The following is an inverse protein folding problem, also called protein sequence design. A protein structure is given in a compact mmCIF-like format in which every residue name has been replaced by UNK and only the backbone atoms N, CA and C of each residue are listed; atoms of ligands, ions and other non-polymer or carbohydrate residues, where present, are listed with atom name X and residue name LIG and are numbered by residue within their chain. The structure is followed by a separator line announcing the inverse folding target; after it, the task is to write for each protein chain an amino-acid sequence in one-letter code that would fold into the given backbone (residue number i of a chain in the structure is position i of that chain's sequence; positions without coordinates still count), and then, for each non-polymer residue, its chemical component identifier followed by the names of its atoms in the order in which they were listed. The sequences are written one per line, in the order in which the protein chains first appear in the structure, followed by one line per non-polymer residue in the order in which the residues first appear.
data_IF_111768576731
#
_entry.id   IF_111768576731
#
_cell.length_a   1.000
_cell.length_b   1.000
_cell.length_c   1.000
_cell.angle_alpha   90.00
_cell.angle_beta   90.00
_cell.angle_gamma   90.00
#
_symmetry.space_group_name_H-M   'P 1'
#
loop_
_entity.id
_entity.type
_entity.pdbx_description
1 polymer ?
#
# COMPACT_ATOMS: atom_id res chain seq x y z
N UNK A 1 -38.17 -11.41 19.11
CA UNK A 1 -37.13 -11.05 19.74
C UNK A 1 -37.06 -9.46 19.75
N UNK A 2 -36.41 -8.94 20.30
CA UNK A 2 -36.70 -6.84 20.72
C UNK A 2 -35.84 -6.75 19.03
N UNK A 3 -36.85 -5.94 18.53
CA UNK A 3 -36.38 -5.34 16.99
C UNK A 3 -34.86 -4.66 17.06
N UNK A 4 -34.03 -4.48 16.47
CA UNK A 4 -32.80 -3.89 16.58
C UNK A 4 -32.96 -2.58 16.06
N UNK A 5 -33.19 -1.18 16.18
CA UNK A 5 -33.11 -0.24 15.75
C UNK A 5 -31.96 0.74 15.33
N UNK A 6 -31.74 -0.09 13.61
CA UNK A 6 -30.62 0.05 12.94
C UNK A 6 -30.48 1.91 12.67
N UNK A 7 -31.57 2.36 12.52
CA UNK A 7 -31.38 4.11 12.22
C UNK A 7 -30.82 4.83 13.71
N UNK A 8 -31.35 4.31 14.81
CA UNK A 8 -30.71 4.78 16.37
C UNK A 8 -29.60 4.35 16.57
N UNK A 9 -28.68 3.40 15.85
CA UNK A 9 -27.18 2.54 16.21
C UNK A 9 -26.09 3.38 15.88
N UNK A 10 -25.21 3.37 16.68
CA UNK A 10 -24.30 3.74 16.04
C UNK A 10 -22.86 2.78 15.99
N UNK A 11 -22.66 2.98 14.91
CA UNK A 11 -21.36 1.52 14.27
C UNK A 11 -20.50 1.93 13.92
N UNK A 12 -19.73 0.59 14.43
CA UNK A 12 -18.10 0.47 14.40
C UNK A 12 -17.83 0.07 12.70
N UNK A 13 -17.07 0.61 12.12
CA UNK A 13 -16.09 0.97 11.14
C UNK A 13 -14.47 0.90 11.40
N UNK A 14 -14.23 -0.32 10.64
CA UNK A 14 -12.34 0.19 11.23
C UNK A 14 -11.68 0.41 12.32
N UNK A 15 -12.38 -0.13 13.26
CA UNK A 15 -12.23 -0.56 14.90
C UNK A 15 -13.03 1.24 15.34
N UNK A 16 -13.01 2.40 14.86
CA UNK A 16 -14.03 3.30 15.14
C UNK A 16 -15.46 3.23 15.47
N UNK A 17 -15.80 3.91 16.18
CA UNK A 17 -17.34 4.07 16.55
C UNK A 17 -17.99 5.26 16.05
N UNK A 18 -19.05 5.56 16.47
CA UNK A 18 -19.67 6.89 16.33
C UNK A 18 -20.18 6.91 14.77
N UNK A 19 -20.14 5.98 13.45
CA UNK A 19 -20.89 6.61 12.75
C UNK A 19 -22.14 6.00 12.48
N UNK A 20 -23.36 7.09 11.74
CA UNK A 20 -24.75 6.14 11.61
C UNK A 20 -24.61 5.28 10.29
N UNK A 21 -25.95 4.71 10.66
CA UNK A 21 -26.18 3.75 9.71
C UNK A 21 -25.57 4.16 8.15
N UNK A 22 -26.17 5.08 7.59
CA UNK A 22 -25.75 6.13 6.34
C UNK A 22 -24.56 5.78 6.11
N UNK A 23 -24.05 6.23 6.94
CA UNK A 23 -22.17 6.15 6.73
C UNK A 23 -21.27 4.97 6.96
N UNK A 24 -22.13 4.86 7.86
CA UNK A 24 -21.32 2.84 7.74
C UNK A 24 -21.63 2.14 6.33
N UNK A 25 -22.68 2.31 5.89
CA UNK A 25 -22.93 1.66 4.94
C UNK A 25 -22.45 2.14 3.56
N UNK A 26 -22.22 3.15 3.58
CA UNK A 26 -21.06 3.88 2.42
C UNK A 26 -19.71 3.76 2.69
N UNK A 27 -18.95 3.55 3.95
CA UNK A 27 -17.70 3.07 4.10
C UNK A 27 -17.70 1.40 3.87
N UNK A 28 -18.54 0.80 3.96
CA UNK A 28 -18.90 -0.95 3.99
C UNK A 28 -18.81 -0.90 2.00
N UNK A 29 -19.46 -0.65 1.34
CA UNK A 29 -19.44 -0.52 -0.37
C UNK A 29 -18.34 -0.16 -0.73
N UNK A 30 -17.44 0.82 -0.31
CA UNK A 30 -16.13 0.93 -0.60
C UNK A 30 -15.04 0.16 -0.33
N UNK A 31 -15.46 -0.31 1.09
CA UNK A 31 -14.23 -1.79 1.88
C UNK A 31 -14.51 -3.03 1.26
N UNK A 32 -15.65 -3.28 0.64
CA UNK A 32 -16.23 -4.90 0.12
C UNK A 32 -16.20 -4.73 -0.97
N UNK A 33 -15.71 -5.57 -2.12
CA UNK A 33 -16.29 -5.97 -3.64
C UNK A 33 -17.12 -6.33 -3.34
N UNK A 34 -18.00 -7.51 -2.42
CA UNK A 34 -19.15 -7.87 -2.88
C UNK A 34 -19.87 -7.53 -1.11
N UNK A 35 -21.21 -8.04 -1.17
CA UNK A 35 -22.00 -8.35 -0.07
C UNK A 35 -21.63 -9.53 1.01
N UNK A 36 -20.96 -10.28 0.09
CA UNK A 36 -20.51 -11.67 0.85
C UNK A 36 -19.34 -11.39 1.62
N UNK A 37 -18.47 -10.53 1.38
CA UNK A 37 -16.87 -9.58 1.93
C UNK A 37 -17.77 -9.37 3.16
N UNK A 38 -18.88 -8.40 2.69
CA UNK A 38 -19.29 -8.34 4.01
C UNK A 38 -19.96 -8.55 5.03
N UNK A 39 -21.05 -9.54 4.88
CA UNK A 39 -21.18 -10.76 5.29
C UNK A 39 -20.37 -11.44 6.09
N UNK A 40 -19.25 -12.04 5.55
CA UNK A 40 -18.23 -12.65 6.21
C UNK A 40 -17.56 -11.49 7.30
N UNK A 41 -17.46 -10.48 7.14
CA UNK A 41 -16.77 -9.83 7.85
C UNK A 41 -17.54 -8.67 8.74
N UNK A 42 -18.24 -8.48 8.45
CA UNK A 42 -19.38 -7.52 9.94
C UNK A 42 -19.78 -8.49 10.53
N UNK A 43 -20.92 -9.27 9.19
CA UNK A 43 -22.39 -10.05 10.14
C UNK A 43 -22.09 -11.31 10.63
N UNK A 44 -21.12 -11.94 10.58
CA UNK A 44 -20.76 -13.29 11.03
C UNK A 44 -21.69 -13.58 12.04
N UNK A 45 -22.28 -12.96 13.65
CA UNK A 45 -22.38 -12.70 14.63
C UNK A 45 -24.04 -13.23 14.39
N UNK A 46 -24.69 -14.22 14.58
CA UNK A 46 -26.45 -14.32 14.61
C UNK A 46 -27.17 -12.84 14.68
N UNK A 47 -26.89 -12.49 15.91
CA UNK A 47 -27.71 -11.20 16.27
C UNK A 47 -27.26 -9.79 15.36
N UNK A 48 -26.47 -10.25 14.40
CA UNK A 48 -26.53 -8.83 13.30
C UNK A 48 -26.94 -9.74 11.80
N UNK A 49 -28.24 -10.70 12.05
CA UNK A 49 -29.19 -10.87 10.86
C UNK A 49 -30.40 -10.01 10.23
N UNK A 50 -30.76 -8.80 10.82
CA UNK A 50 -31.03 -7.58 10.80
C UNK A 50 -30.64 -6.55 10.10
N UNK A 51 -29.40 -6.30 10.41
CA UNK A 51 -28.47 -5.63 9.28
C UNK A 51 -28.16 -5.62 8.14
N UNK A 52 -27.98 -7.55 8.55
CA UNK A 52 -27.44 -8.64 6.92
C UNK A 52 -28.46 -7.96 6.32
N UNK A 53 -29.95 -8.42 6.16
CA UNK A 53 -30.60 -8.43 5.56
C UNK A 53 -30.85 -6.99 4.68
N UNK A 54 -30.93 -6.06 5.86
CA UNK A 54 -31.00 -4.55 5.69
C UNK A 54 -29.99 -4.14 4.32
N UNK A 55 -28.78 -4.33 4.97
CA UNK A 55 -27.59 -4.20 3.89
C UNK A 55 -27.83 -4.48 2.56
N UNK A 56 -28.22 -5.89 2.58
CA UNK A 56 -28.07 -6.45 1.25
C UNK A 56 -29.39 -6.24 0.46
N UNK A 57 -30.55 -5.86 0.94
CA UNK A 57 -31.38 -5.44 0.37
C UNK A 57 -31.04 -3.86 -0.20
N UNK A 58 -30.37 -2.85 0.42
CA UNK A 58 -29.86 -1.65 -0.20
C UNK A 58 -28.36 -1.92 -0.95
N UNK A 59 -28.10 -2.65 -1.19
CA UNK A 59 -26.47 -3.27 -1.73
C UNK A 59 -26.23 -2.47 -2.70
N UNK A 60 -26.74 -2.98 -3.88
CA UNK A 60 -26.59 -1.97 -4.98
C UNK A 60 -27.22 -0.13 -5.18
N UNK A 61 -27.73 0.28 -4.29
CA UNK A 61 -28.42 1.74 -4.30
C UNK A 61 -27.37 2.12 -3.52
N UNK A 62 -26.69 1.42 -2.36
CA UNK A 62 -25.44 2.42 -1.54
C UNK A 62 -24.42 2.80 -2.49
N UNK A 63 -23.90 4.60 -2.60
CA UNK A 63 -23.04 5.07 -3.31
C UNK A 63 -22.04 5.15 -2.28
N UNK A 64 -21.00 3.68 -2.83
CA UNK A 64 -19.73 4.17 -1.96
C UNK A 64 -18.90 5.92 -1.84
N UNK A 65 -17.91 5.87 -0.33
CA UNK A 65 -17.42 6.60 -0.52
C UNK A 65 -16.50 7.34 -1.42
N UNK A 66 -16.29 8.49 -1.97
CA UNK A 66 -15.10 8.72 -3.50
C UNK A 66 -14.17 9.39 -2.34
N UNK A 67 -12.83 9.07 -3.00
CA UNK A 67 -11.83 9.90 -2.77
C UNK A 67 -11.54 11.44 -2.56
N UNK A 68 -12.41 11.91 -3.48
CA UNK A 68 -12.65 13.21 -3.24
C UNK A 68 -13.70 13.58 -1.96
N UNK A 69 -14.46 13.23 -1.87
CA UNK A 69 -15.38 13.27 -0.33
C UNK A 69 -13.57 12.82 1.02
N UNK A 70 -13.06 11.88 1.13
CA UNK A 70 -11.73 11.75 1.88
C UNK A 70 -10.78 12.94 1.70
N UNK A 71 -10.43 13.49 1.07
CA UNK A 71 -9.33 14.73 0.69
C UNK A 71 -10.18 16.01 0.98
N UNK A 72 -11.14 15.83 1.13
CA UNK A 72 -12.26 16.88 2.05
C UNK A 72 -12.61 16.64 3.00
N UNK A 73 -12.42 15.74 3.87
CA UNK A 73 -13.01 15.61 5.25
C UNK A 73 -11.66 16.44 6.31
N UNK A 74 -12.61 17.12 7.26
CA UNK A 74 -11.87 17.78 7.95
C UNK A 74 -11.34 17.15 9.08
N UNK A 75 -12.22 16.14 10.12
CA UNK A 75 -11.95 14.95 10.84
C UNK A 75 -10.98 13.85 10.53
N UNK A 76 -9.57 13.97 11.00
CA UNK A 76 -8.92 13.49 10.82
C UNK A 76 -8.80 12.01 11.04
N UNK A 77 -9.74 11.48 11.76
CA UNK A 77 -9.64 10.17 12.05
C UNK A 77 -10.70 9.45 11.67
N UNK A 78 -12.14 9.87 11.17
CA UNK A 78 -13.05 9.92 10.23
C UNK A 78 -12.22 9.81 8.63
N UNK A 79 -11.22 10.78 8.47
CA UNK A 79 -10.91 10.74 7.27
C UNK A 79 -9.59 9.64 6.97
N UNK A 80 -9.03 8.83 8.13
CA UNK A 80 -8.44 7.72 8.40
C UNK A 80 -9.62 6.61 7.49
N UNK A 81 -10.64 6.53 8.75
CA UNK A 81 -11.13 5.60 8.27
C UNK A 81 -11.93 5.16 7.00
N UNK A 82 -11.74 6.31 6.21
CA UNK A 82 -12.58 6.42 4.58
C UNK A 82 -11.61 6.19 3.74
N UNK A 83 -10.09 6.33 4.16
CA UNK A 83 -9.01 5.72 2.91
C UNK A 83 -8.34 4.64 3.25
N UNK A 84 -8.81 3.61 4.69
CA UNK A 84 -8.77 2.82 4.97
C UNK A 84 -9.65 1.60 4.54
N UNK A 85 -11.34 2.41 3.91
CA UNK A 85 -12.17 1.93 3.58
C UNK A 85 -12.19 1.73 1.52
N UNK A 86 -12.26 2.92 1.11
CA UNK A 86 -11.09 3.35 0.24
C UNK A 86 -10.40 2.21 -0.38
N UNK A 87 -9.04 1.80 0.02
CA UNK A 87 -8.03 1.37 -0.01
C UNK A 87 -7.14 1.66 -1.04
N UNK A 88 -5.76 1.46 -0.57
CA UNK A 88 -4.70 2.39 -1.99
C UNK A 88 -4.50 2.13 -3.08
N UNK A 89 -5.06 1.12 -3.83
CA UNK A 89 -5.09 1.04 -5.22
C UNK A 89 -6.09 1.59 -5.97
N UNK A 90 -7.65 1.98 -5.27
CA UNK A 90 -8.69 2.91 -5.92
C UNK A 90 -8.36 4.04 -5.10
N UNK A 91 -7.73 4.61 -4.49
CA UNK A 91 -6.77 5.87 -4.01
C UNK A 91 -5.97 6.36 -5.33
N UNK A 92 -5.03 5.42 -5.82
CA UNK A 92 -3.88 6.21 -6.75
C UNK A 92 -4.49 6.14 -8.15
N UNK A 93 -5.55 5.08 -8.37
CA UNK A 93 -6.61 4.84 -9.64
C UNK A 93 -7.26 6.52 -9.77
N UNK A 94 -8.15 6.72 -8.86
CA UNK A 94 -8.52 8.54 -9.22
C UNK A 94 -8.06 9.54 -9.26
N UNK A 95 -6.80 9.12 -8.51
CA UNK A 95 -5.34 10.55 -9.00
C UNK A 95 -5.34 10.68 -10.24
N UNK A 96 -5.39 9.27 -11.37
CA UNK A 96 -5.04 9.69 -12.48
C UNK A 96 -3.11 9.57 -12.52
N UNK A 97 -2.45 8.79 -12.03
CA UNK A 97 -1.13 9.11 -11.91
C UNK A 97 -0.48 8.68 -13.63
N UNK A 98 0.98 9.26 -13.77
CA UNK A 98 1.72 9.35 -15.05
C UNK A 98 2.73 8.28 -14.35
N UNK A 99 2.53 6.85 -15.13
CA UNK A 99 3.44 6.36 -15.27
C UNK A 99 5.16 6.93 -15.97
N UNK A 100 6.06 6.83 -15.51
CA UNK A 100 7.60 7.31 -15.88
C UNK A 100 8.56 6.39 -15.63
N UNK A 101 8.43 5.46 -15.28
CA UNK A 101 9.55 3.76 -15.70
C UNK A 101 9.03 2.40 -15.63
N UNK A 102 8.66 1.37 -15.91
CA UNK A 102 8.82 0.26 -15.27
C UNK A 102 9.66 -0.80 -16.00
N UNK A 103 10.45 -1.02 -14.16
CA UNK A 103 11.53 -1.95 -14.32
C UNK A 103 10.95 -3.60 -13.93
N UNK A 104 11.59 -5.03 -14.31
CA UNK A 104 11.04 -6.07 -13.75
C UNK A 104 12.89 -6.66 -13.44
N UNK A 105 12.58 -7.62 -12.21
CA UNK A 105 13.86 -8.08 -11.54
C UNK A 105 13.45 -9.63 -11.39
N UNK A 106 13.80 -10.41 -12.48
CA UNK A 106 13.62 -12.10 -12.23
C UNK A 106 14.85 -12.33 -11.09
N UNK A 107 14.30 -13.22 -10.08
CA UNK A 107 15.08 -13.35 -9.35
C UNK A 107 14.63 -15.08 -9.00
N UNK A 108 15.70 -15.48 -8.62
CA UNK A 108 15.58 -17.25 -8.61
C UNK A 108 15.56 -17.36 -6.68
N UNK A 109 14.86 -18.35 -6.04
CA UNK A 109 14.52 -18.63 -4.77
C UNK A 109 14.60 -20.18 -4.46
N UNK A 110 15.85 -20.65 -3.68
CA UNK A 110 15.09 -21.91 -3.05
C UNK A 110 13.91 -22.27 -2.27
N UNK A 111 13.28 -22.77 -2.79
CA UNK A 111 12.06 -23.68 -2.01
C UNK A 111 12.24 -25.03 -1.55
N UNK A 112 10.73 -25.26 -0.29
CA UNK A 112 11.04 -27.08 -0.51
C UNK A 112 10.54 -27.16 -0.89
N UNK A 113 10.21 -28.53 -1.71
CA UNK A 113 8.79 -29.07 -1.86
C UNK A 113 8.06 -29.92 -0.72
N UNK A 114 6.71 -30.52 -1.19
CA UNK A 114 6.07 -31.38 0.38
C UNK A 114 6.98 -32.60 0.77
N UNK A 115 8.28 -33.02 0.44
CA UNK A 115 9.03 -34.11 1.14
C UNK A 115 10.07 -33.39 1.56
N UNK A 116 10.22 -32.31 1.80
CA UNK A 116 11.77 -31.47 2.06
C UNK A 116 12.79 -31.67 1.52
N UNK A 117 12.15 -31.80 -0.19
CA UNK A 117 13.66 -31.74 -0.92
C UNK A 117 13.86 -29.98 -1.62
N UNK A 118 14.87 -29.40 -1.83
CA UNK A 118 15.19 -28.35 -2.34
C UNK A 118 14.90 -28.27 -3.75
N UNK A 119 14.07 -27.10 -4.01
CA UNK A 119 14.01 -26.62 -6.00
C UNK A 119 14.41 -25.53 -6.23
N UNK A 120 14.84 -24.85 -7.11
CA UNK A 120 14.52 -23.45 -7.51
C UNK A 120 13.43 -23.21 -8.02
N UNK A 121 13.03 -21.90 -7.68
CA UNK A 121 11.68 -21.11 -8.09
C UNK A 121 12.03 -19.97 -8.86
N UNK A 122 12.17 -19.47 -10.08
CA UNK A 122 12.30 -18.21 -10.79
C UNK A 122 10.48 -17.62 -10.61
N UNK A 123 11.08 -16.28 -10.19
CA UNK A 123 9.70 -15.10 -10.11
C UNK A 123 10.30 -13.68 -10.29
N UNK A 124 9.15 -13.36 -10.82
CA UNK A 124 9.84 -11.86 -11.51
C UNK A 124 8.89 -10.96 -10.21
N UNK A 125 9.65 -9.78 -9.88
CA UNK A 125 9.42 -8.84 -9.45
C UNK A 125 9.46 -7.74 -9.71
N UNK A 126 7.89 -7.27 -10.19
CA UNK A 126 7.66 -5.86 -11.23
C UNK A 126 7.64 -4.60 -10.42
N UNK A 127 8.39 -3.07 -10.95
CA UNK A 127 8.78 -2.13 -10.61
C UNK A 127 8.01 -1.00 -10.86
N UNK A 128 6.51 -0.25 -10.70
CA UNK A 128 6.54 1.15 -11.44
C UNK A 128 6.63 2.13 -10.70
N UNK A 129 7.37 3.32 -11.71
CA UNK A 129 7.43 4.58 -10.94
C UNK A 129 6.54 5.32 -11.52
N UNK A 130 5.81 5.87 -10.17
CA UNK A 130 4.65 6.81 -10.95
C UNK A 130 4.91 8.36 -10.66
N UNK A 131 4.17 9.11 -10.90
CA UNK A 131 4.51 10.70 -10.34
C UNK A 131 2.88 11.13 -10.35
N UNK A 132 2.42 11.58 -9.74
CA UNK A 132 1.30 12.83 -9.16
C UNK A 132 1.37 13.74 -9.26
N UNK A 133 0.08 14.25 -9.99
CA UNK A 133 -0.11 16.22 -9.64
C UNK A 133 -0.53 16.04 -8.23
N UNK A 134 0.32 17.31 -7.37
CA UNK A 134 -0.01 17.69 -6.21
C UNK A 134 -1.45 18.82 -5.88
N UNK A 135 -1.74 18.86 -7.29
CA UNK A 135 -3.04 19.59 -6.98
C UNK A 135 -4.16 18.95 -6.64
N UNK A 136 -4.45 17.86 -7.36
CA UNK A 136 -5.18 16.24 -7.18
C UNK A 136 -4.83 16.18 -5.38
N UNK A 137 -3.78 16.13 -4.67
CA UNK A 137 -4.05 15.51 -3.01
C UNK A 137 -3.51 16.86 -2.41
N UNK A 138 -3.45 18.14 -2.99
CA UNK A 138 -3.34 19.09 -1.92
C UNK A 138 -4.28 20.09 -2.46
N UNK A 139 -5.61 21.01 -1.59
CA UNK A 139 -5.75 21.73 -1.15
C UNK A 139 -5.09 23.08 -1.37
N UNK A 140 -4.89 23.71 -2.51
CA UNK A 140 -3.46 25.03 -2.36
C UNK A 140 -4.17 26.12 -3.18
N UNK A 141 -4.21 27.19 -2.48
CA UNK A 141 -4.82 28.47 -2.43
C UNK A 141 -3.49 29.13 -3.04
N UNK A 142 -2.44 29.05 -2.65
CA UNK A 142 -1.09 30.32 -2.46
C UNK A 142 0.06 29.53 -3.32
N UNK A 143 0.30 28.21 -3.69
CA UNK A 143 1.60 28.06 -4.69
C UNK A 143 1.00 26.77 -5.48
N UNK A 144 1.74 26.35 -6.38
CA UNK A 144 1.49 25.25 -6.71
C UNK A 144 2.41 23.86 -6.04
N UNK A 145 1.61 22.84 -5.78
CA UNK A 145 2.49 21.51 -4.72
C UNK A 145 2.99 20.88 -5.91
N UNK A 146 4.16 21.09 -5.23
CA UNK A 146 4.84 20.20 -6.13
C UNK A 146 4.61 18.54 -6.16
N UNK A 147 5.22 18.45 -7.20
CA UNK A 147 4.71 16.73 -8.02
C UNK A 147 5.29 15.22 -6.97
N UNK A 148 3.81 14.79 -6.24
CA UNK A 148 4.20 13.43 -5.46
C UNK A 148 4.42 12.13 -6.42
N UNK A 149 5.50 11.48 -5.84
CA UNK A 149 6.26 10.74 -6.81
C UNK A 149 6.12 9.19 -5.49
N UNK A 150 5.60 8.21 -6.38
CA UNK A 150 5.47 6.88 -6.18
C UNK A 150 5.82 5.56 -6.75
N UNK A 151 6.59 4.22 -5.76
CA UNK A 151 7.19 3.49 -6.50
C UNK A 151 6.10 2.31 -5.81
N UNK A 152 5.41 1.32 -6.86
CA UNK A 152 4.42 0.78 -6.90
C UNK A 152 5.18 -0.60 -6.97
N UNK A 153 4.60 -1.76 -6.43
CA UNK A 153 5.24 -3.06 -6.21
C UNK A 153 4.06 -3.98 -5.41
N UNK A 154 4.64 -5.40 -5.45
CA UNK A 154 3.90 -6.18 -4.75
C UNK A 154 4.51 -7.07 -4.32
N UNK A 155 4.02 -7.97 -2.85
CA UNK A 155 4.71 -8.71 -2.18
C UNK A 155 4.36 -10.14 -3.12
N UNK A 156 5.34 -10.61 -3.21
CA UNK A 156 5.44 -11.93 -4.45
C UNK A 156 4.95 -13.67 -2.85
N UNK A 157 4.45 -13.17 -1.84
CA UNK A 157 3.89 -14.55 -1.09
C UNK A 157 2.54 -13.83 -1.10
N UNK A 158 1.98 -12.70 -0.95
CA UNK A 158 0.50 -12.54 -0.99
C UNK A 158 -0.13 -11.53 -1.81
N UNK A 159 0.43 -11.20 -3.09
CA UNK A 159 -0.38 -10.74 -4.14
C UNK A 159 -0.13 -9.20 -4.10
N UNK A 160 -0.15 -9.20 -2.40
CA UNK A 160 -1.29 -7.60 -1.82
C UNK A 160 0.17 -6.80 -3.15
N UNK A 161 -0.78 -5.60 -3.05
CA UNK A 161 -0.29 -4.28 -4.30
C UNK A 161 0.24 -3.37 -2.86
N UNK A 162 1.40 -2.64 -3.18
CA UNK A 162 1.83 -1.66 -2.17
C UNK A 162 2.26 -0.42 -3.71
N UNK A 163 1.86 0.61 -2.46
CA UNK A 163 2.32 1.83 -3.25
C UNK A 163 2.82 2.95 -2.35
N UNK A 164 4.27 2.98 -2.17
CA UNK A 164 5.34 3.68 -1.38
C UNK A 164 5.82 5.23 -1.92
N UNK A 165 5.55 6.28 -0.81
CA UNK A 165 5.54 7.07 -1.15
C UNK A 165 7.47 7.27 -1.67
N UNK A 166 8.06 8.13 -2.67
CA UNK A 166 9.73 8.33 -2.62
C UNK A 166 9.92 9.71 -2.97
N UNK A 167 10.88 10.83 -2.64
CA UNK A 167 11.34 11.63 -2.90
C UNK A 167 11.46 11.90 -4.28
N UNK A 168 12.09 13.45 -5.10
CA UNK A 168 12.19 13.54 -6.38
C UNK A 168 13.53 13.06 -6.42
N UNK A 169 14.42 13.21 -5.51
CA UNK A 169 15.97 12.67 -5.99
C UNK A 169 15.96 10.82 -5.70
N UNK A 170 15.09 10.23 -5.37
CA UNK A 170 15.18 8.78 -5.45
C UNK A 170 14.09 8.57 -7.14
N UNK A 171 12.65 9.33 -7.19
CA UNK A 171 12.70 8.78 -8.25
C UNK A 171 13.47 9.18 -10.17
N UNK A 172 13.91 10.75 -9.51
CA UNK A 172 14.74 10.97 -10.90
C UNK A 172 16.15 11.03 -10.94
N UNK A 173 16.72 11.05 -9.85
CA UNK A 173 18.08 11.04 -9.44
C UNK A 173 18.66 13.08 -9.50
N UNK A 174 19.62 12.89 -8.36
CA UNK A 174 20.28 14.20 -8.23
C UNK A 174 20.34 15.19 -9.53
N UNK A 175 20.19 16.34 -9.50
CA UNK A 175 20.48 17.71 -10.27
C UNK A 175 21.72 17.69 -10.59
N UNK A 176 22.72 17.38 -9.58
CA UNK A 176 23.93 17.90 -10.26
C UNK A 176 24.39 16.93 -11.33
N UNK A 177 24.40 15.52 -11.44
CA UNK A 177 24.11 14.73 -12.48
C UNK A 177 22.94 15.25 -14.04
N UNK A 178 23.70 15.01 -14.82
CA UNK A 178 22.98 15.80 -16.51
C UNK A 178 22.08 15.29 -16.87
N UNK A 179 21.40 14.43 -15.95
CA UNK A 179 19.91 14.05 -16.80
C UNK A 179 19.12 13.50 -15.44
N UNK A 180 17.69 14.24 -15.38
CA UNK A 180 16.87 13.57 -14.49
C UNK A 180 16.32 12.11 -14.85
N UNK A 181 16.56 11.16 -14.73
CA UNK A 181 16.09 10.13 -15.74
C UNK A 181 15.07 9.37 -14.93
N UNK A 182 13.67 8.88 -14.34
CA UNK A 182 13.28 8.12 -13.98
C UNK A 182 13.41 6.75 -13.60
N UNK A 183 13.86 6.45 -12.72
CA UNK A 183 14.10 4.91 -12.56
C UNK A 183 14.01 4.18 -11.04
N UNK A 184 12.69 3.15 -11.34
CA UNK A 184 11.87 2.61 -10.67
C UNK A 184 12.40 1.58 -9.55
N UNK A 185 13.78 0.51 -10.01
CA UNK A 185 14.60 0.36 -9.05
C UNK A 185 15.43 1.00 -7.61
N UNK A 186 15.91 2.24 -8.65
CA UNK A 186 16.46 3.58 -7.78
C UNK A 186 15.55 3.58 -6.13
N UNK A 187 14.04 3.73 -6.97
CA UNK A 187 12.84 4.10 -6.38
C UNK A 187 12.77 3.19 -5.43
N UNK A 188 12.86 1.87 -5.50
CA UNK A 188 12.15 0.64 -4.66
C UNK A 188 13.77 0.76 -3.65
N UNK A 189 15.01 0.94 -4.38
CA UNK A 189 15.98 0.52 -2.82
C UNK A 189 16.17 1.67 -2.26
N UNK A 190 15.81 3.05 -2.72
CA UNK A 190 15.81 3.90 -1.83
C UNK A 190 14.97 3.71 -0.59
N UNK A 191 13.77 2.39 -0.66
CA UNK A 191 12.50 2.40 0.34
C UNK A 191 13.65 2.13 1.26
N UNK A 192 14.64 1.05 1.34
CA UNK A 192 15.53 0.06 2.61
C UNK A 192 16.49 0.64 3.06
N UNK A 193 16.32 0.91 3.90
CA UNK A 193 17.60 1.87 4.71
C UNK A 193 18.33 0.04 5.77
N UNK A 194 19.78 0.68 5.80
CA UNK A 194 20.52 -0.26 6.46
C UNK A 194 21.58 0.82 7.29
N UNK A 195 22.45 0.03 8.26
CA UNK A 195 23.22 0.69 9.23
C UNK A 195 24.66 0.36 9.64
N UNK A 196 24.57 -0.56 8.17
CA UNK A 196 26.52 -1.04 8.40
C UNK A 196 26.80 -0.69 6.95
N UNK A 197 28.16 -0.67 6.94
CA UNK A 197 29.03 -0.33 5.79
C UNK A 197 29.32 -1.96 4.80
N UNK A 198 29.66 -2.00 4.18
CA UNK A 198 29.98 -3.12 3.50
C UNK A 198 29.20 -4.37 3.78
N UNK A 199 28.10 -4.70 3.79
CA UNK A 199 27.10 -5.31 4.02
C UNK A 199 27.48 -6.41 2.88
N UNK A 200 27.93 -8.18 3.22
CA UNK A 200 28.07 -8.90 2.58
C UNK A 200 27.26 -9.73 1.51
N UNK A 201 25.86 -9.30 2.22
CA UNK A 201 24.26 -9.20 1.31
C UNK A 201 23.64 -9.03 2.55
N UNK A 202 22.22 -9.06 1.70
CA UNK A 202 21.11 -8.51 2.72
C UNK A 202 19.88 -8.94 1.87
N UNK A 203 19.49 -9.51 3.33
CA UNK A 203 17.67 -10.59 2.84
C UNK A 203 16.76 -9.91 3.22
N UNK A 204 15.34 -9.71 2.72
CA UNK A 204 14.32 -9.30 3.26
C UNK A 204 12.93 -10.28 2.77
N UNK A 205 12.20 -10.37 4.00
CA UNK A 205 11.41 -11.24 4.15
C UNK A 205 9.83 -10.49 4.57
N UNK A 206 9.45 -10.45 3.49
CA UNK A 206 8.06 -9.12 3.17
C UNK A 206 8.83 -7.56 3.87
N UNK A 207 8.71 -7.16 4.64
CA UNK A 207 8.97 -6.08 5.55
C UNK A 207 10.35 -5.76 6.27
N UNK A 208 10.34 -7.16 6.70
CA UNK A 208 11.83 -7.39 7.31
C UNK A 208 13.13 -7.39 6.82
N UNK A 209 14.02 -6.40 6.95
CA UNK A 209 15.54 -6.49 6.00
C UNK A 209 16.14 -7.03 7.14
N UNK A 210 17.48 -8.18 6.78
CA UNK A 210 18.83 -8.41 7.30
C UNK A 210 19.87 -8.14 6.91
N UNK A 211 20.99 -7.57 7.16
CA UNK A 211 21.74 -7.20 6.48
C UNK A 211 22.88 -8.18 7.11
N UNK A 212 23.71 -8.72 6.38
CA UNK A 212 24.90 -10.08 6.83
C UNK A 212 26.12 -9.09 6.65
N UNK A 213 26.64 -8.77 7.84
CA UNK A 213 28.07 -8.19 8.02
C UNK A 213 29.49 -9.07 7.58
N UNK A 214 30.24 -8.03 6.57
CA UNK A 214 31.36 -8.39 6.38
C UNK A 214 32.34 -8.65 7.27
N UNK A 215 33.51 -9.09 7.00
CA UNK A 215 34.78 -8.59 8.19
C UNK A 215 35.57 -7.25 7.72
N UNK A 216 34.89 -6.33 6.61
CA UNK A 216 34.90 -4.81 6.69
C UNK A 216 33.30 -4.00 6.81
N UNK A 217 32.81 -5.15 7.45
CA UNK A 217 31.16 -4.25 8.06
C UNK A 217 31.87 -3.26 9.47
N UNK A 218 31.20 -2.22 9.54
CA UNK A 218 31.21 -1.19 10.84
C UNK A 218 29.92 -0.61 11.01
N UNK A 219 29.24 -0.17 11.80
CA UNK A 219 28.20 0.38 11.92
C UNK A 219 28.47 1.79 11.73
N UNK A 220 27.24 2.48 10.95
CA UNK A 220 27.22 3.34 10.67
C UNK A 220 26.04 4.52 10.85
N UNK A 221 25.57 5.61 10.34
CA UNK A 221 24.76 6.42 10.08
C UNK A 221 23.65 5.63 9.41
N UNK A 222 21.95 5.46 9.77
CA UNK A 222 21.22 4.62 8.81
C UNK A 222 20.70 5.64 7.50
N UNK A 223 21.39 4.75 6.10
CA UNK A 223 21.49 5.11 4.86
C UNK A 223 20.39 4.25 4.19
N UNK A 224 20.09 4.98 2.95
CA UNK A 224 19.09 4.27 1.81
C UNK A 224 20.24 3.50 0.81
N UNK A 225 19.51 2.16 0.42
CA UNK A 225 20.55 1.49 -0.76
C UNK A 225 20.48 2.38 -2.25
N UNK A 226 21.82 2.20 -3.05
CA UNK A 226 21.61 2.46 -3.78
C UNK A 226 20.76 1.51 -4.91
N UNK A 227 21.00 1.98 -6.27
CA UNK A 227 20.51 0.87 -7.19
C UNK A 227 21.26 -0.59 -7.21
N UNK A 228 22.35 -0.29 -7.43
CA UNK A 228 23.84 -1.06 -7.34
C UNK A 228 23.71 -2.13 -6.17
N UNK A 229 23.15 -1.50 -5.01
CA UNK A 229 23.99 -2.47 -3.47
C UNK A 229 22.41 -3.01 -3.92
N UNK A 230 21.09 -2.51 -4.20
CA UNK A 230 19.93 -3.65 -4.64
C UNK A 230 19.87 -4.82 -5.11
N UNK A 231 20.58 -4.10 -6.44
CA UNK A 231 20.85 -5.32 -7.71
C UNK A 231 21.84 -6.42 -7.16
N UNK A 232 22.76 -6.13 -6.26
CA UNK A 232 23.91 -7.27 -6.16
C UNK A 232 23.72 -7.87 -5.22
N UNK A 233 23.53 -6.76 -4.34
CA UNK A 233 23.11 -7.89 -2.59
C UNK A 233 21.93 -8.18 -1.90
N UNK A 234 21.05 -8.00 -2.89
CA UNK A 234 19.45 -8.06 -2.17
C UNK A 234 18.81 -9.58 -2.48
N UNK A 235 18.93 -10.31 -1.55
CA UNK A 235 18.68 -11.63 -1.65
C UNK A 235 17.50 -12.19 -0.94
N UNK A 236 16.57 -12.44 -1.13
CA UNK A 236 15.06 -12.82 -0.97
C UNK A 236 14.21 -13.81 -0.76
N UNK A 237 14.78 -14.14 1.08
CA UNK A 237 14.63 -15.64 1.32
C UNK A 237 13.03 -15.44 1.96
N UNK A 238 12.48 -16.74 2.43
CA UNK A 238 10.80 -17.06 2.91
C UNK A 238 11.43 -17.52 4.10
#
# INVERSE_FOLDING_TARGET
MPTFKLHSAEYIVSHMRGFSLSEAMRFWKAKFESINHFKRDVTHHPALKDLEAFVEEHWETIQPITVQEALQETNMEKRRVMFDCIGVSRLFQSLDPTLLDKQVISKVRNRWDKKNKPYEHTFDDTYELYRLDGNKLFKSEQSDPNPVFAVRCWCTTTEREYWIYIPEEAALGNSISSSRNPDAIRAIAWTIRIDISHPKRIFRQGDIIVAEQSPQSTDTAPYHLSKEQYLSLMYSET
#
